data_IF_021570543549
#
_entry.id   IF_021570543549
#
_cell.length_a   1.000
_cell.length_b   1.000
_cell.length_c   1.000
_cell.angle_alpha   90.00
_cell.angle_beta   90.00
_cell.angle_gamma   90.00
#
_symmetry.space_group_name_H-M   'P 1'
#
loop_
_entity.id
_entity.type
_entity.pdbx_description
1 polymer ?
#
# COMPACT_ATOMS: atom_id res chain seq x y z
N UNK A 1 -19.52 -22.15 5.10
CA UNK A 1 -20.12 -21.47 6.46
C UNK A 1 -18.97 -20.50 6.94
N UNK A 2 -19.12 -19.22 7.11
CA UNK A 2 -18.33 -18.00 7.42
C UNK A 2 -17.70 -18.53 8.91
N UNK A 3 -15.96 -18.28 8.75
CA UNK A 3 -15.18 -18.88 9.33
C UNK A 3 -15.28 -18.35 10.81
N UNK A 4 -16.13 -17.10 10.85
CA UNK A 4 -16.56 -16.13 12.38
C UNK A 4 -17.15 -15.18 11.90
N UNK A 5 -17.14 -13.97 12.62
CA UNK A 5 -17.69 -12.82 12.33
C UNK A 5 -16.65 -12.12 12.90
N UNK A 6 -16.69 -10.20 12.59
CA UNK A 6 -16.18 -9.29 13.26
C UNK A 6 -17.31 -8.43 14.00
N UNK A 7 -16.66 -8.03 15.32
CA UNK A 7 -17.27 -7.10 15.72
C UNK A 7 -16.78 -6.33 16.42
N UNK A 8 -17.46 -4.56 16.27
CA UNK A 8 -16.66 -3.31 17.05
C UNK A 8 -16.78 -3.40 18.57
N UNK A 9 -16.55 -3.11 19.29
CA UNK A 9 -16.65 -2.44 20.37
C UNK A 9 -16.41 -0.87 20.90
N UNK A 10 -17.30 -0.28 21.19
CA UNK A 10 -16.84 1.24 21.59
C UNK A 10 -16.75 1.88 22.81
N UNK A 11 -15.60 2.50 23.43
CA UNK A 11 -15.44 2.57 24.94
C UNK A 11 -16.41 3.99 24.78
N UNK A 12 -17.12 4.49 26.08
CA UNK A 12 -17.35 5.99 26.69
C UNK A 12 -16.81 7.28 25.65
N UNK A 13 -16.97 8.44 25.88
CA UNK A 13 -16.38 9.35 25.37
C UNK A 13 -15.78 9.97 26.26
N UNK A 14 -14.58 9.75 26.16
CA UNK A 14 -12.95 10.71 26.54
C UNK A 14 -12.86 9.23 27.83
N UNK A 15 -13.26 8.30 27.73
CA UNK A 15 -12.60 6.87 28.04
C UNK A 15 -12.07 6.20 27.43
N UNK A 16 -10.42 5.33 28.02
CA UNK A 16 -9.82 4.36 27.30
C UNK A 16 -11.10 3.05 27.28
N UNK A 17 -10.26 2.39 26.15
CA UNK A 17 -11.37 1.14 26.12
C UNK A 17 -10.28 -0.06 26.30
N UNK A 18 -10.35 -0.72 27.70
CA UNK A 18 -9.71 -1.78 27.95
C UNK A 18 -9.49 -2.56 26.55
N UNK A 19 -9.07 -2.55 25.70
CA UNK A 19 -8.75 -3.47 24.57
C UNK A 19 -8.16 -4.97 24.65
N UNK A 20 -7.18 -5.37 25.67
CA UNK A 20 -6.54 -6.02 26.34
C UNK A 20 -7.69 -7.52 26.93
N UNK A 21 -9.00 -6.88 27.51
CA UNK A 21 -10.01 -7.71 27.89
C UNK A 21 -10.27 -7.97 27.17
N UNK A 22 -10.63 -7.49 25.78
CA UNK A 22 -11.05 -8.33 24.66
C UNK A 22 -11.08 -9.15 23.23
N UNK A 23 -9.44 -9.75 24.00
CA UNK A 23 -8.71 -10.60 22.84
C UNK A 23 -8.54 -11.88 23.65
N UNK A 24 -8.56 -12.87 23.30
CA UNK A 24 -8.27 -14.11 23.64
C UNK A 24 -7.30 -15.47 22.86
N UNK A 25 -6.61 -14.92 22.53
CA UNK A 25 -5.78 -15.57 21.89
C UNK A 25 -5.72 -17.13 21.69
N UNK A 26 -5.95 -17.69 22.56
CA UNK A 26 -5.96 -19.04 22.84
C UNK A 26 -7.12 -19.72 22.05
N UNK A 27 -7.91 -19.18 22.16
CA UNK A 27 -9.47 -19.39 21.57
C UNK A 27 -9.65 -18.76 20.45
N UNK A 28 -8.93 -18.26 19.59
CA UNK A 28 -8.62 -17.86 18.34
C UNK A 28 -9.30 -15.87 17.85
N UNK A 29 -10.00 -15.72 19.12
CA UNK A 29 -10.24 -14.35 19.03
C UNK A 29 -9.22 -13.67 19.30
N UNK A 30 -9.39 -12.22 18.51
CA UNK A 30 -8.21 -11.42 18.20
C UNK A 30 -8.57 -10.26 17.97
N UNK A 31 -8.23 -9.66 18.18
CA UNK A 31 -7.98 -7.98 18.26
C UNK A 31 -7.29 -7.66 17.08
N UNK A 32 -8.14 -7.09 15.56
CA UNK A 32 -7.39 -6.43 14.70
C UNK A 32 -6.99 -5.22 14.37
N UNK A 33 -7.73 -4.51 14.96
CA UNK A 33 -7.14 -2.94 15.06
C UNK A 33 -8.16 -2.22 16.30
N UNK A 34 -7.34 -0.54 16.51
CA UNK A 34 -7.88 0.00 17.44
C UNK A 34 -7.77 1.32 16.39
N UNK A 35 -8.97 1.76 16.72
CA UNK A 35 -8.77 3.42 15.87
C UNK A 35 -9.66 4.50 17.38
N UNK A 36 -9.43 5.41 16.63
CA UNK A 36 -10.10 6.54 17.88
C UNK A 36 -10.76 7.66 16.75
N UNK A 37 -12.27 8.14 17.28
CA UNK A 37 -12.56 9.20 15.74
C UNK A 37 -12.56 10.26 17.18
N UNK A 38 -13.16 11.43 16.84
CA UNK A 38 -13.04 12.65 17.54
C UNK A 38 -14.38 13.22 17.03
N UNK A 39 -15.89 13.38 17.52
CA UNK A 39 -16.71 14.17 17.14
C UNK A 39 -16.43 15.87 17.04
N UNK A 40 -17.22 16.48 16.38
CA UNK A 40 -17.64 17.76 16.07
C UNK A 40 -17.17 18.81 17.28
N UNK A 41 -17.15 18.44 18.63
CA UNK A 41 -16.88 19.17 19.61
C UNK A 41 -15.68 18.95 20.13
N UNK A 42 -14.36 17.61 19.14
CA UNK A 42 -13.48 16.84 19.45
C UNK A 42 -13.35 16.04 20.58
N UNK A 43 -14.66 15.35 21.08
CA UNK A 43 -14.70 14.33 22.31
C UNK A 43 -14.18 12.94 21.41
N UNK A 44 -13.25 12.46 22.12
CA UNK A 44 -12.67 11.98 21.23
C UNK A 44 -13.45 10.34 21.90
N UNK A 45 -13.50 9.02 20.84
CA UNK A 45 -14.13 8.14 21.07
C UNK A 45 -13.11 6.72 20.86
N UNK A 46 -12.49 5.68 21.59
CA UNK A 46 -12.12 4.66 20.88
C UNK A 46 -12.67 3.52 20.40
N UNK A 47 -12.48 2.81 19.23
CA UNK A 47 -12.81 1.80 18.94
C UNK A 47 -12.03 0.38 19.04
N UNK A 48 -12.45 -0.68 18.78
CA UNK A 48 -12.22 -2.23 18.88
C UNK A 48 -12.59 -3.18 17.57
N UNK A 49 -12.02 -2.98 16.45
CA UNK A 49 -12.32 -4.89 15.86
C UNK A 49 -12.20 -5.91 16.50
N UNK A 50 -13.01 -7.16 16.71
CA UNK A 50 -11.96 -8.07 16.97
C UNK A 50 -13.16 -9.47 16.51
N UNK A 51 -11.85 -10.14 15.98
CA UNK A 51 -12.47 -11.05 15.12
C UNK A 51 -13.36 -12.33 15.99
N UNK A 52 -14.08 -13.32 16.22
CA UNK A 52 -14.53 -14.27 16.35
C UNK A 52 -14.73 -15.44 15.89
N UNK A 53 -13.93 -16.42 16.28
CA UNK A 53 -14.16 -17.79 15.55
C UNK A 53 -15.73 -18.57 15.63
N UNK A 54 -16.38 -18.88 14.31
CA UNK A 54 -17.59 -19.39 14.55
C UNK A 54 -18.18 -20.19 15.79
N UNK A 55 -16.76 -21.17 15.98
CA UNK A 55 -16.67 -22.07 17.52
C UNK A 55 -16.95 -21.31 18.72
N UNK A 56 -16.81 -20.06 18.85
CA UNK A 56 -16.41 -19.17 19.78
C UNK A 56 -17.80 -18.35 19.77
N UNK A 57 -19.17 -18.57 18.94
CA UNK A 57 -19.92 -16.88 19.16
C UNK A 57 -20.36 -16.76 20.31
N UNK A 58 -20.66 -17.98 21.06
CA UNK A 58 -20.93 -17.60 23.30
C UNK A 58 -20.55 -16.95 23.67
N UNK A 59 -18.78 -16.57 23.43
CA UNK A 59 -18.19 -16.13 24.67
C UNK A 59 -18.44 -14.40 24.74
N UNK A 60 -18.77 -13.94 24.32
CA UNK A 60 -18.93 -12.42 24.74
C UNK A 60 -20.40 -12.71 25.31
N UNK A 61 -21.20 -12.85 24.67
CA UNK A 61 -22.12 -13.04 25.37
C UNK A 61 -22.79 -13.80 26.85
N UNK A 62 -22.14 -14.84 26.81
CA UNK A 62 -21.26 -15.28 28.16
C UNK A 62 -21.01 -14.56 29.05
N UNK A 63 -19.77 -14.00 28.38
CA UNK A 63 -19.17 -12.79 29.31
C UNK A 63 -20.12 -12.09 29.84
N UNK A 64 -21.31 -11.34 29.01
CA UNK A 64 -22.13 -10.15 29.38
C UNK A 64 -22.98 -10.65 30.50
N UNK A 65 -23.74 -12.27 29.96
CA UNK A 65 -24.50 -12.39 30.96
C UNK A 65 -23.89 -12.63 32.35
N UNK A 66 -22.67 -13.26 32.59
CA UNK A 66 -22.15 -13.16 33.78
C UNK A 66 -21.98 -11.92 34.84
N UNK A 67 -21.24 -10.76 33.95
CA UNK A 67 -20.85 -9.47 34.28
C UNK A 67 -22.82 -9.01 34.97
N UNK A 68 -23.53 -9.34 34.31
CA UNK A 68 -24.96 -9.20 34.93
C UNK A 68 -25.81 -9.44 35.93
N UNK A 69 -25.12 -10.81 36.01
CA UNK A 69 -26.28 -11.94 36.90
C UNK A 69 -25.12 -12.46 38.07
N UNK A 70 -23.46 -12.39 38.08
CA UNK A 70 -23.02 -13.13 38.83
C UNK A 70 -22.17 -12.50 39.64
N UNK A 71 -21.68 -12.52 40.60
CA UNK A 71 -20.45 -11.47 41.42
C UNK A 71 -19.47 -13.09 41.76
N UNK A 72 -18.25 -11.84 41.52
CA UNK A 72 -17.09 -12.76 42.04
C UNK A 72 -17.11 -12.90 43.93
N UNK A 73 -16.18 -13.66 44.25
CA UNK A 73 -16.02 -13.77 45.84
C UNK A 73 -15.35 -12.55 46.55
N UNK A 74 -15.32 -11.53 45.65
CA UNK A 74 -15.49 -10.09 46.43
C UNK A 74 -16.07 -9.16 46.32
N UNK A 75 -17.45 -10.00 45.98
CA UNK A 75 -18.68 -9.37 45.34
C UNK A 75 -18.77 -8.07 44.64
N UNK A 76 -17.69 -8.62 43.69
CA UNK A 76 -17.65 -6.96 42.45
C UNK A 76 -18.51 -8.47 41.21
N UNK A 77 -19.07 -7.73 40.62
CA UNK A 77 -19.54 -8.21 39.35
C UNK A 77 -18.17 -9.31 37.96
N UNK A 78 -18.73 -10.36 37.83
CA UNK A 78 -17.68 -11.37 36.79
C UNK A 78 -17.56 -10.28 35.98
N UNK A 79 -16.09 -10.30 35.07
CA UNK A 79 -15.59 -9.85 34.04
C UNK A 79 -16.38 -7.92 33.90
N UNK A 80 -16.36 -7.40 35.11
CA UNK A 80 -16.23 -6.01 35.05
C UNK A 80 -15.19 -5.17 34.34
N UNK A 81 -14.11 -5.78 34.77
CA UNK A 81 -12.79 -5.50 33.46
C UNK A 81 -13.46 -5.35 32.08
N UNK A 82 -13.92 -6.22 31.19
CA UNK A 82 -14.82 -6.61 29.90
C UNK A 82 -15.15 -5.31 29.76
N UNK A 83 -16.56 -5.20 30.54
CA UNK A 83 -17.79 -4.41 30.14
C UNK A 83 -17.65 -2.98 30.89
N UNK A 84 -17.37 -2.88 31.86
CA UNK A 84 -17.19 -1.87 32.18
C UNK A 84 -16.31 -0.63 31.18
N UNK A 85 -15.97 -0.79 29.78
CA UNK A 85 -15.08 0.12 29.42
C UNK A 85 -15.95 -0.01 28.02
N UNK A 86 -16.87 -0.75 28.08
CA UNK A 86 -17.78 -0.73 26.96
C UNK A 86 -18.81 -0.41 26.80
N UNK A 87 -19.01 0.72 26.16
CA UNK A 87 -20.75 1.54 25.80
C UNK A 87 -21.59 0.96 24.88
N UNK A 88 -20.76 0.73 23.38
CA UNK A 88 -21.43 0.31 22.64
C UNK A 88 -20.28 -1.06 21.98
N UNK A 89 -21.72 -1.91 21.99
CA UNK A 89 -21.21 -3.31 21.40
C UNK A 89 -22.04 -3.27 19.52
N UNK A 90 -21.47 -3.46 18.65
CA UNK A 90 -22.22 -3.78 17.12
C UNK A 90 -21.42 -4.99 16.28
N UNK A 91 -21.87 -5.08 15.11
CA UNK A 91 -21.18 -5.79 14.16
C UNK A 91 -20.25 -4.71 13.43
N UNK A 92 -19.05 -5.46 12.83
CA UNK A 92 -17.95 -4.41 12.28
C UNK A 92 -18.73 -4.26 10.81
N UNK A 93 -18.30 -3.02 10.83
CA UNK A 93 -19.07 -2.82 9.13
C UNK A 93 -17.72 -2.14 8.79
N UNK A 94 -17.83 -1.60 6.98
CA UNK A 94 -16.65 -1.11 6.31
C UNK A 94 -15.73 -0.12 7.11
N UNK A 95 -16.44 0.80 7.75
CA UNK A 95 -15.63 2.14 8.45
C UNK A 95 -14.98 1.56 9.71
N UNK A 96 -14.95 -0.09 10.72
CA UNK A 96 -14.30 -0.28 11.94
C UNK A 96 -12.82 -0.75 11.10
N UNK A 97 -12.52 -0.81 9.65
CA UNK A 97 -11.33 -1.52 9.22
C UNK A 97 -11.23 0.08 8.59
N UNK A 98 -11.49 0.75 8.17
CA UNK A 98 -11.09 1.81 7.64
C UNK A 98 -10.16 3.01 8.09
N UNK A 99 -8.68 3.00 8.24
CA UNK A 99 -7.94 4.25 8.98
C UNK A 99 -7.95 5.14 8.59
N UNK A 100 -8.26 5.58 7.01
CA UNK A 100 -8.21 6.81 6.11
C UNK A 100 -9.31 7.80 6.89
N UNK A 101 -9.32 8.97 6.00
CA UNK A 101 -10.44 9.84 5.77
C UNK A 101 -11.64 8.76 5.03
N UNK A 102 -13.12 8.99 5.88
CA UNK A 102 -14.07 7.76 5.24
C UNK A 102 -14.38 8.62 3.52
N UNK A 103 -13.98 9.77 3.40
CA UNK A 103 -14.05 10.29 1.87
C UNK A 103 -13.52 9.91 0.60
N UNK A 104 -12.41 8.67 1.14
CA UNK A 104 -11.11 7.76 0.33
C UNK A 104 -11.88 6.64 0.21
N UNK A 105 -13.25 6.08 1.16
CA UNK A 105 -13.56 4.52 0.86
C UNK A 105 -13.74 4.78 -0.64
N UNK A 106 -13.60 4.09 -1.41
CA UNK A 106 -13.92 3.14 -2.93
C UNK A 106 -15.63 3.48 -2.94
N UNK A 107 -15.77 4.43 -3.57
CA UNK A 107 -18.01 3.75 -3.79
C UNK A 107 -17.75 2.43 -4.70
N UNK A 108 -18.61 3.03 -6.24
CA UNK A 108 -18.86 2.21 -7.04
C UNK A 108 -17.96 1.74 -8.12
N UNK A 109 -17.10 2.47 -7.80
CA UNK A 109 -15.74 2.91 -9.09
C UNK A 109 -14.57 2.18 -8.32
N UNK A 110 -13.86 1.30 -8.68
CA UNK A 110 -12.61 0.22 -7.73
C UNK A 110 -11.44 1.37 -8.01
N UNK A 111 -11.14 1.51 -6.59
CA UNK A 111 -9.85 1.90 -6.67
C UNK A 111 -8.70 1.34 -6.21
N UNK A 112 -7.11 1.69 -5.71
CA UNK A 112 -6.04 1.21 -5.40
C UNK A 112 -6.17 1.56 -3.85
N UNK A 113 -5.98 0.16 -2.68
CA UNK A 113 -6.20 0.31 -1.36
C UNK A 113 -5.32 -1.04 -0.82
N UNK A 114 -4.96 0.01 0.46
CA UNK A 114 -3.91 -1.07 1.23
C UNK A 114 -4.56 -2.02 1.75
N UNK A 115 -4.48 -3.62 2.00
CA UNK A 115 -4.84 -4.28 2.93
C UNK A 115 -4.24 -5.02 3.72
N UNK A 116 -4.03 -4.53 4.65
CA UNK A 116 -3.40 -4.78 6.11
C UNK A 116 -4.38 -6.27 6.56
N UNK A 117 -2.91 -6.69 6.50
CA UNK A 117 -3.55 -8.81 7.29
C UNK A 117 -2.84 -8.54 8.48
N UNK A 118 -3.36 -9.29 9.25
CA UNK A 118 -2.95 -9.73 10.56
C UNK A 118 -1.87 -11.10 10.64
N UNK A 119 -1.67 -11.25 9.87
CA UNK A 119 -0.68 -12.53 9.82
C UNK A 119 0.49 -12.18 8.76
N UNK A 120 1.85 -12.85 9.09
CA UNK A 120 2.95 -12.36 8.64
C UNK A 120 3.02 -14.48 7.73
N UNK A 121 2.17 -14.76 8.12
CA UNK A 121 2.43 -16.26 7.45
C UNK A 121 2.24 -16.20 5.85
N UNK A 122 2.60 -17.28 5.28
CA UNK A 122 2.54 -17.30 3.85
C UNK A 122 1.74 -18.07 3.51
N UNK A 123 0.91 -18.69 4.26
CA UNK A 123 -0.14 -19.67 4.09
C UNK A 123 -1.59 -18.46 4.47
N UNK A 124 -1.39 -17.93 4.85
CA UNK A 124 -2.51 -16.70 5.39
C UNK A 124 -2.50 -15.98 4.23
N UNK A 125 -1.39 -15.44 3.87
CA UNK A 125 -1.32 -14.44 2.55
C UNK A 125 -1.59 -15.08 1.18
N UNK A 126 -1.09 -16.80 0.98
CA UNK A 126 -1.41 -17.45 -0.61
C UNK A 126 -3.51 -17.11 -0.19
N UNK A 127 -3.86 -18.34 1.11
CA UNK A 127 -5.22 -17.82 1.33
C UNK A 127 -5.98 -16.30 1.18
N UNK A 128 -5.57 -15.26 1.41
CA UNK A 128 -6.21 -14.13 1.26
C UNK A 128 -5.60 -13.96 -0.65
N UNK A 129 -5.20 -13.99 -1.21
CA UNK A 129 -4.80 -14.36 -2.67
C UNK A 129 -5.94 -15.10 -3.61
N UNK A 130 -6.03 -16.18 -2.85
CA UNK A 130 -7.43 -16.90 -3.20
C UNK A 130 -8.79 -16.20 -2.99
N UNK A 131 -8.90 -15.54 -1.63
CA UNK A 131 -10.40 -14.75 -1.57
C UNK A 131 -10.47 -13.90 -2.18
N UNK A 132 -9.49 -13.00 -2.90
CA UNK A 132 -9.22 -12.24 -3.96
C UNK A 132 -9.69 -12.36 -5.05
N UNK A 133 -9.10 -13.16 -5.81
CA UNK A 133 -9.08 -14.59 -7.00
C UNK A 133 -10.83 -14.38 -7.62
N UNK A 134 -11.08 -15.50 -6.30
CA UNK A 134 -12.93 -15.77 -6.33
C UNK A 134 -13.82 -14.44 -6.22
N UNK A 135 -13.18 -13.28 -5.73
CA UNK A 135 -13.94 -12.12 -5.94
C UNK A 135 -13.58 -10.99 -7.21
N UNK A 136 -12.75 -11.68 -8.44
CA UNK A 136 -12.01 -11.29 -9.52
C UNK A 136 -11.78 -9.64 -9.17
N UNK A 137 -10.89 -9.57 -8.06
CA UNK A 137 -10.26 -8.08 -7.54
C UNK A 137 -8.91 -8.43 -8.02
N UNK A 138 -8.26 -7.29 -8.95
CA UNK A 138 -7.24 -7.09 -9.59
C UNK A 138 -6.31 -6.72 -8.06
N UNK A 139 -5.25 -7.51 -8.22
CA UNK A 139 -4.25 -7.08 -6.94
C UNK A 139 -2.91 -7.05 -7.60
N UNK A 140 -2.20 -6.44 -6.67
CA UNK A 140 -0.38 -6.83 -6.73
C UNK A 140 -0.18 -7.93 -6.43
N UNK A 141 1.14 -8.31 -7.31
CA UNK A 141 1.42 -9.41 -6.98
C UNK A 141 2.16 -9.88 -5.53
N UNK A 142 2.39 -8.86 -5.37
CA UNK A 142 3.90 -8.10 -4.28
C UNK A 142 3.22 -7.95 -2.94
N UNK A 143 3.29 -8.27 -1.62
CA UNK A 143 3.16 -8.01 -0.57
C UNK A 143 4.22 -7.44 0.17
N UNK A 144 4.44 -5.96 0.78
CA UNK A 144 5.04 -5.50 2.00
C UNK A 144 4.79 -6.63 3.18
N UNK A 145 6.22 -6.66 3.74
CA UNK A 145 6.30 -7.81 5.35
C UNK A 145 6.41 -6.68 6.26
N UNK A 146 6.10 -6.38 7.19
CA UNK A 146 6.48 -5.67 8.24
C UNK A 146 6.48 -7.12 9.70
N UNK A 147 6.68 -6.57 10.37
CA UNK A 147 7.03 -7.98 11.74
C UNK A 147 5.62 -8.68 12.12
N UNK A 148 4.82 -7.80 12.42
CA UNK A 148 3.76 -8.38 12.73
C UNK A 148 2.52 -7.85 11.28
N UNK A 149 2.72 -7.56 10.54
CA UNK A 149 1.35 -6.99 9.37
C UNK A 149 2.02 -7.65 7.87
N UNK A 150 1.27 -8.10 7.17
CA UNK A 150 1.58 -8.04 5.70
C UNK A 150 0.42 -7.31 4.85
N UNK A 151 1.14 -6.39 3.84
CA UNK A 151 0.17 -5.04 3.69
C UNK A 151 0.19 -5.57 1.94
N UNK A 152 -1.14 -5.92 1.23
CA UNK A 152 -1.00 -6.29 -0.17
C UNK A 152 -1.89 -4.96 -0.79
N UNK A 153 -1.61 -4.67 -1.74
CA UNK A 153 -2.12 -3.42 -2.72
C UNK A 153 -3.32 -4.17 -3.71
N UNK A 154 -4.98 -4.15 -3.84
CA UNK A 154 -5.86 -4.86 -4.62
C UNK A 154 -6.52 -3.63 -4.96
N UNK A 155 -7.26 -3.29 -6.18
CA UNK A 155 -7.67 -2.83 -7.07
C UNK A 155 -9.25 -2.94 -6.69
N UNK A 156 -9.89 -2.32 -5.67
CA UNK A 156 -11.58 -2.71 -4.96
C UNK A 156 -12.37 -1.63 -5.30
N UNK A 157 -13.68 -1.42 -5.03
CA UNK A 157 -14.84 -1.12 -4.41
C UNK A 157 -15.12 -1.37 -2.93
N UNK A 158 -16.24 -0.85 -2.93
CA UNK A 158 -16.89 -1.22 -0.69
C UNK A 158 -17.05 -2.33 -0.86
N UNK A 159 -17.71 -2.51 -2.12
CA UNK A 159 -18.54 -4.12 -1.89
C UNK A 159 -17.83 -5.26 -1.90
N UNK A 160 -16.61 -4.72 -2.41
CA UNK A 160 -15.35 -5.79 -2.78
C UNK A 160 -14.92 -6.41 -1.37
N UNK A 161 -14.76 -4.99 -0.84
CA UNK A 161 -13.92 -5.03 0.71
C UNK A 161 -14.73 -5.30 1.65
N UNK A 162 -16.28 -5.37 2.03
CA UNK A 162 -16.77 -5.97 2.93
C UNK A 162 -17.26 -7.54 2.26
N UNK A 163 -17.01 -7.72 1.11
CA UNK A 163 -17.01 -9.51 0.70
C UNK A 163 -15.52 -9.73 1.33
N UNK A 164 -14.89 -9.19 1.37
CA UNK A 164 -12.96 -9.62 1.58
C UNK A 164 -13.54 -9.94 3.51
N UNK A 165 -14.27 -9.00 3.96
CA UNK A 165 -14.32 -8.91 5.56
C UNK A 165 -14.94 -10.21 6.30
N UNK A 166 -16.31 -10.56 4.99
CA UNK A 166 -16.98 -11.78 5.33
C UNK A 166 -16.14 -13.10 5.20
N UNK A 167 -15.23 -13.14 4.42
CA UNK A 167 -14.48 -14.46 4.19
C UNK A 167 -12.98 -14.65 5.28
N UNK A 168 -12.59 -13.79 4.74
CA UNK A 168 -10.87 -13.53 5.13
C UNK A 168 -11.02 -13.03 6.66
N UNK A 169 -10.65 -13.92 7.85
CA UNK A 169 -10.52 -14.03 9.18
C UNK A 169 -9.30 -12.92 9.59
N UNK A 170 -8.28 -12.42 8.45
CA UNK A 170 -7.00 -12.18 9.06
C UNK A 170 -6.83 -10.13 9.04
N UNK A 171 -7.95 -9.93 8.09
CA UNK A 171 -8.09 -8.22 7.60
C UNK A 171 -7.45 -7.39 9.17
N UNK A 172 -7.04 -6.77 9.08
CA UNK A 172 -6.66 -5.68 10.14
C UNK A 172 -7.46 -4.69 9.86
N UNK A 173 -6.93 -3.97 8.78
CA UNK A 173 -7.24 -2.83 8.13
C UNK A 173 -7.00 -2.64 6.89
N UNK A 174 -7.97 -1.45 6.15
CA UNK A 174 -7.98 -1.01 4.95
C UNK A 174 -7.88 0.53 4.85
N UNK A 175 -6.62 1.05 4.26
CA UNK A 175 -6.16 2.29 3.78
C UNK A 175 -6.41 3.12 2.20
N UNK A 176 -6.33 3.92 1.57
CA UNK A 176 -6.55 4.32 0.29
C UNK A 176 -4.62 4.26 0.43
N UNK A 177 -4.47 4.50 -1.35
CA UNK A 177 -2.91 4.56 -1.55
C UNK A 177 -2.86 6.20 -1.45
N UNK A 178 -2.61 6.74 -1.23
CA UNK A 178 -2.57 7.85 -1.10
C UNK A 178 -1.82 8.87 -2.45
N UNK A 179 -0.12 7.48 -1.97
CA UNK A 179 1.44 7.81 -3.10
C UNK A 179 1.24 6.51 -3.33
N UNK A 180 1.14 5.76 -4.47
CA UNK A 180 1.70 4.28 -5.05
C UNK A 180 3.06 4.82 -5.20
N UNK A 181 3.45 5.71 -5.16
CA UNK A 181 5.56 6.00 -5.26
C UNK A 181 5.84 5.62 -4.02
N UNK A 182 5.38 5.71 -3.40
CA UNK A 182 5.93 5.62 -1.15
C UNK A 182 6.40 3.72 -1.44
N UNK A 183 4.98 3.22 -2.17
CA UNK A 183 5.01 1.95 -1.98
C UNK A 183 6.02 1.48 -2.85
N UNK A 184 6.36 1.53 -4.29
CA UNK A 184 7.81 1.47 -4.78
C UNK A 184 8.91 1.91 -4.45
N UNK A 185 9.10 2.59 -4.05
CA UNK A 185 9.94 3.03 -3.31
C UNK A 185 10.86 2.09 -2.60
N UNK A 186 9.77 1.69 -1.52
CA UNK A 186 10.84 1.04 -0.32
C UNK A 186 10.79 -0.41 -0.41
N UNK A 187 10.42 -0.78 -1.51
CA UNK A 187 10.86 -2.34 -1.90
C UNK A 187 12.35 -2.78 -2.20
N UNK A 188 12.09 -3.98 -1.41
CA UNK A 188 13.77 -4.90 -1.63
C UNK A 188 13.83 -4.86 -2.68
N UNK A 189 15.23 -5.02 -3.17
CA UNK A 189 15.68 -5.13 -4.40
C UNK A 189 15.19 -6.49 -5.50
N UNK A 190 14.86 -7.45 -5.04
CA UNK A 190 14.62 -8.34 -5.15
C UNK A 190 12.79 -8.07 -5.56
N UNK A 191 12.07 -7.73 -4.94
CA UNK A 191 10.56 -7.30 -5.17
C UNK A 191 10.56 -6.38 -6.57
N UNK A 192 11.97 -5.70 -6.55
CA UNK A 192 11.57 -4.34 -7.27
C UNK A 192 12.20 -5.29 -8.69
N UNK A 193 12.64 -5.89 -8.90
CA UNK A 193 13.34 -7.03 -10.29
C UNK A 193 12.11 -8.00 -10.48
N UNK A 194 11.47 -8.11 -9.51
CA UNK A 194 10.37 -8.92 -10.05
C UNK A 194 8.76 -8.10 -11.01
N UNK A 195 8.90 -6.61 -9.73
CA UNK A 195 7.82 -5.83 -10.76
C UNK A 195 8.64 -5.26 -12.09
N UNK A 196 9.31 -5.07 -12.43
CA UNK A 196 10.04 -4.69 -13.45
C UNK A 196 10.19 -5.89 -14.64
N UNK A 197 10.36 -6.86 -14.77
CA UNK A 197 10.00 -8.06 -15.28
C UNK A 197 8.08 -8.27 -15.45
N UNK A 198 7.56 -8.17 -14.20
CA UNK A 198 6.04 -8.38 -14.55
C UNK A 198 5.95 -6.76 -15.77
N UNK A 199 5.92 -5.46 -15.58
CA UNK A 199 5.81 -4.63 -16.34
C UNK A 199 6.92 -5.09 -18.19
N UNK A 200 7.81 -5.93 -17.91
CA UNK A 200 8.33 -5.78 -19.36
C UNK A 200 7.35 -6.49 -20.01
N UNK A 201 6.54 -7.79 -19.06
CA UNK A 201 6.30 -8.78 -20.09
C UNK A 201 4.61 -8.13 -20.50
N UNK A 202 4.46 -7.27 -19.93
CA UNK A 202 2.94 -6.57 -20.40
C UNK A 202 3.12 -5.15 -21.64
N UNK A 203 4.82 -5.05 -21.67
CA UNK A 203 5.27 -3.81 -22.98
C UNK A 203 4.80 -4.73 -24.30
N UNK A 204 4.30 -3.44 -25.07
CA UNK A 204 3.72 -4.05 -26.18
C UNK A 204 4.20 -2.78 -27.02
N UNK A 205 5.65 -2.76 -27.56
CA UNK A 205 5.94 -2.05 -28.56
C UNK A 205 5.06 -1.98 -30.12
N UNK A 206 4.84 -1.21 -30.40
CA UNK A 206 4.29 -0.45 -31.88
C UNK A 206 6.01 -0.49 -32.58
N UNK A 207 5.74 -1.39 -33.56
CA UNK A 207 6.73 -1.72 -34.47
C UNK A 207 6.75 -0.80 -35.78
N UNK A 208 5.22 -0.48 -35.91
CA UNK A 208 5.38 0.72 -36.97
C UNK A 208 5.63 2.54 -36.22
N UNK A 209 6.02 2.32 -34.56
CA UNK A 209 6.91 3.47 -34.50
C UNK A 209 7.55 4.00 -35.35
N UNK A 210 7.40 5.74 -35.60
CA UNK A 210 7.98 6.08 -36.76
C UNK A 210 8.51 7.88 -36.06
N UNK A 211 8.04 7.68 -34.56
CA UNK A 211 8.45 9.09 -33.81
C UNK A 211 9.69 8.44 -32.48
N UNK A 212 10.36 9.42 -33.06
CA UNK A 212 11.77 9.59 -31.79
C UNK A 212 11.52 10.14 -31.02
N UNK A 213 11.70 10.29 -29.47
CA UNK A 213 12.21 11.40 -28.52
C UNK A 213 13.55 11.47 -28.12
N UNK A 214 14.10 12.63 -28.81
CA UNK A 214 15.42 12.36 -28.52
C UNK A 214 15.78 13.53 -26.86
N UNK A 215 16.52 12.89 -26.26
CA UNK A 215 16.61 12.95 -24.64
C UNK A 215 18.03 13.86 -25.11
N UNK A 216 18.30 15.38 -24.29
CA UNK A 216 19.34 16.14 -23.97
C UNK A 216 19.63 15.71 -22.08
N UNK A 217 20.63 15.01 -22.07
CA UNK A 217 20.76 14.90 -20.84
C UNK A 217 22.10 14.38 -20.13
N UNK A 218 22.30 13.63 -18.92
CA UNK A 218 23.73 12.96 -18.65
C UNK A 218 24.09 11.90 -19.20
N UNK A 219 23.20 11.55 -20.27
CA UNK A 219 23.35 9.96 -21.03
C UNK A 219 22.16 9.31 -20.25
N UNK A 220 22.82 7.66 -20.83
CA UNK A 220 21.11 6.89 -20.39
C UNK A 220 22.08 5.56 -20.06
N UNK A 221 21.29 4.59 -19.54
CA UNK A 221 21.39 3.34 -19.30
C UNK A 221 20.94 2.37 -20.53
N UNK A 222 21.03 2.52 -21.62
CA UNK A 222 20.04 1.71 -22.01
C UNK A 222 20.30 0.40 -22.08
N UNK A 223 20.95 -0.36 -21.35
CA UNK A 223 21.16 -1.64 -20.62
C UNK A 223 20.03 -2.18 -19.75
N UNK A 224 19.12 -1.10 -19.26
CA UNK A 224 18.39 -1.77 -18.66
C UNK A 224 17.00 -1.73 -18.87
N UNK A 225 16.57 -2.79 -18.15
CA UNK A 225 15.38 -3.90 -18.83
C UNK A 225 14.35 -3.00 -19.43
N UNK A 226 13.63 -1.95 -18.67
CA UNK A 226 12.39 -1.12 -19.27
C UNK A 226 12.93 -0.51 -20.44
N UNK A 227 14.68 -0.13 -20.52
CA UNK A 227 15.39 0.89 -21.53
C UNK A 227 15.25 0.36 -22.81
N UNK A 228 15.83 -0.90 -23.26
CA UNK A 228 16.28 -1.77 -23.89
C UNK A 228 15.80 -1.88 -25.11
N UNK A 229 14.29 -1.95 -25.12
CA UNK A 229 13.56 -2.16 -25.91
C UNK A 229 13.11 -1.10 -26.78
N UNK A 230 13.50 -0.24 -26.54
CA UNK A 230 13.53 1.42 -27.27
C UNK A 230 14.17 2.23 -27.49
N UNK A 231 15.26 2.03 -27.02
CA UNK A 231 16.78 2.97 -27.71
C UNK A 231 17.93 2.09 -27.55
N UNK A 232 17.98 1.82 -28.36
CA UNK A 232 19.41 1.44 -29.61
C UNK A 232 20.13 1.57 -29.51
N UNK A 233 21.92 0.79 -29.10
CA UNK A 233 23.05 1.61 -29.03
C UNK A 233 23.34 2.71 -30.12
N UNK A 234 22.79 2.54 -31.50
CA UNK A 234 22.89 3.34 -32.96
C UNK A 234 22.51 5.08 -32.43
N UNK A 235 21.60 5.10 -31.29
CA UNK A 235 20.75 6.17 -31.07
C UNK A 235 21.19 6.70 -29.40
N UNK A 236 22.74 6.50 -29.07
CA UNK A 236 23.23 6.60 -28.18
C UNK A 236 24.40 7.69 -29.02
N UNK A 237 24.14 8.78 -28.60
CA UNK A 237 25.08 10.06 -28.99
C UNK A 237 25.99 10.76 -27.75
N UNK A 238 26.88 11.74 -27.96
CA UNK A 238 27.52 12.27 -26.99
C UNK A 238 27.55 13.79 -27.59
N UNK A 239 27.51 14.71 -27.12
CA UNK A 239 27.64 16.39 -27.61
C UNK A 239 29.46 16.17 -28.15
N UNK A 240 30.17 15.77 -26.90
CA UNK A 240 31.65 15.64 -27.31
C UNK A 240 31.89 14.33 -27.53
N UNK A 241 32.47 13.82 -28.76
CA UNK A 241 33.18 12.30 -28.82
C UNK A 241 34.13 11.81 -27.67
N UNK A 242 34.91 12.53 -27.00
CA UNK A 242 35.20 12.19 -25.86
C UNK A 242 34.56 12.02 -24.40
N UNK A 243 32.96 11.94 -24.37
CA UNK A 243 32.58 11.71 -23.21
C UNK A 243 31.97 10.23 -23.76
N UNK A 244 31.27 9.46 -22.58
CA UNK A 244 30.65 8.56 -22.79
C UNK A 244 29.26 8.98 -22.85
N UNK A 245 28.65 7.87 -23.74
CA UNK A 245 26.91 7.79 -24.11
C UNK A 245 25.88 7.45 -22.39
N UNK A 246 26.65 7.07 -21.58
CA UNK A 246 26.09 5.66 -20.45
C UNK A 246 26.27 7.26 -19.32
N UNK A 247 24.91 7.01 -18.57
CA UNK A 247 25.11 7.79 -17.36
C UNK A 247 25.66 7.23 -16.11
N UNK A 248 26.89 7.55 -16.05
CA UNK A 248 27.83 6.98 -15.23
C UNK A 248 28.44 8.90 -14.16
N UNK A 249 28.20 9.91 -14.96
CA UNK A 249 28.80 10.91 -14.34
C UNK A 249 29.61 11.23 -13.06
N UNK A 250 28.17 10.68 -12.15
CA UNK A 250 28.41 10.56 -10.42
C UNK A 250 28.13 10.19 -10.03
N UNK A 251 28.31 9.26 -9.12
CA UNK A 251 27.53 8.04 -8.33
C UNK A 251 26.49 8.68 -7.59
N UNK A 252 24.96 8.45 -7.73
CA UNK A 252 23.97 8.68 -7.62
C UNK A 252 23.32 9.89 -8.50
N UNK A 253 23.34 10.03 -9.16
CA UNK A 253 22.89 10.82 -10.53
C UNK A 253 22.90 10.68 -11.72
N UNK A 254 21.77 9.38 -11.76
CA UNK A 254 20.97 8.91 -12.82
C UNK A 254 20.35 9.58 -13.56
N UNK A 255 20.87 10.63 -14.18
CA UNK A 255 19.28 11.62 -13.99
C UNK A 255 18.60 11.33 -15.46
N UNK A 256 19.76 11.66 -17.00
CA UNK A 256 19.27 10.43 -18.07
C UNK A 256 18.18 9.53 -18.16
N UNK A 257 19.04 8.17 -17.40
CA UNK A 257 18.05 6.99 -17.29
C UNK A 257 16.54 7.28 -16.53
N UNK A 258 16.76 7.77 -15.48
CA UNK A 258 15.17 8.18 -14.58
C UNK A 258 14.43 9.06 -16.13
N UNK A 259 14.84 10.22 -16.58
CA UNK A 259 13.95 10.97 -17.63
C UNK A 259 13.72 10.34 -18.49
N UNK A 260 14.66 9.21 -19.26
CA UNK A 260 14.47 8.25 -20.20
C UNK A 260 13.11 7.51 -20.02
N UNK A 261 12.84 7.17 -18.22
CA UNK A 261 12.01 6.36 -17.99
C UNK A 261 10.67 6.89 -18.37
N UNK A 262 10.55 8.40 -17.95
CA UNK A 262 9.60 9.14 -17.80
C UNK A 262 9.12 9.50 -19.50
N UNK A 263 10.07 9.61 -20.27
CA UNK A 263 9.50 9.73 -21.71
C UNK A 263 9.21 8.47 -22.13
N UNK A 264 9.21 7.10 -21.73
CA UNK A 264 8.82 6.02 -22.46
C UNK A 264 7.31 6.15 -22.36
N UNK A 265 7.34 6.00 -20.45
CA UNK A 265 6.08 5.61 -19.63
C UNK A 265 5.31 6.54 -19.03
N UNK A 266 5.43 8.04 -19.15
CA UNK A 266 4.94 8.93 -18.68
C UNK A 266 5.25 8.83 -16.63
N UNK A 267 4.01 8.46 -16.01
CA UNK A 267 3.44 8.46 -15.08
C UNK A 267 3.78 6.58 -14.36
N UNK A 268 4.79 6.25 -14.32
CA UNK A 268 5.28 4.81 -13.99
C UNK A 268 4.38 4.48 -12.39
N UNK A 269 4.07 4.41 -11.92
CA UNK A 269 3.25 4.30 -10.61
C UNK A 269 1.61 3.57 -11.07
N UNK A 270 1.28 4.50 -11.85
CA UNK A 270 -0.03 3.90 -12.36
C UNK A 270 -0.24 2.90 -13.46
N UNK A 271 1.47 2.79 -13.88
CA UNK A 271 1.50 1.23 -14.53
C UNK A 271 2.08 0.42 -13.79
N UNK A 272 2.64 0.47 -12.79
CA UNK A 272 2.62 -0.64 -12.28
C UNK A 272 1.86 -1.12 -10.92
N UNK A 273 0.89 -0.20 -11.06
CA UNK A 273 -0.82 -0.10 -10.23
C UNK A 273 -1.61 -0.62 -11.31
N UNK A 274 -1.23 -1.31 -12.58
CA UNK A 274 -2.49 -1.84 -13.82
C UNK A 274 -1.39 -3.29 -14.05
N UNK A 275 -2.63 -4.26 -14.44
CA UNK A 275 -1.77 -5.53 -15.00
C UNK A 275 -2.70 -5.43 -16.78
N UNK A 276 -3.06 -3.79 -17.16
CA UNK A 276 -3.32 -3.91 -18.46
C UNK A 276 -1.78 -3.73 -19.22
N UNK A 277 -1.78 -4.58 -20.54
CA UNK A 277 -1.14 -4.14 -21.58
C UNK A 277 -0.35 -2.76 -21.86
N UNK A 278 1.00 -2.71 -21.70
CA UNK A 278 1.41 -0.78 -22.34
C UNK A 278 1.87 -0.69 -23.26
N UNK A 279 0.92 0.19 -24.35
CA UNK A 279 1.35 -0.27 -25.65
C UNK A 279 2.29 1.18 -25.76
N UNK A 280 3.58 1.35 -26.18
CA UNK A 280 4.66 2.31 -26.51
C UNK A 280 4.94 2.61 -27.92
N UNK A 281 4.61 3.64 -28.48
CA UNK A 281 4.59 3.88 -29.86
C UNK A 281 5.00 5.12 -30.35
N UNK A 282 6.70 5.65 -28.70
CA UNK A 282 8.03 6.04 -29.90
C UNK A 282 9.07 5.03 -29.25
N UNK A 283 10.39 6.00 -30.16
CA UNK A 283 11.61 5.46 -29.97
C UNK A 283 12.17 6.54 -29.14
N UNK A 284 13.17 6.25 -28.07
CA UNK A 284 14.43 6.97 -27.89
C UNK A 284 15.35 7.33 -28.38
N UNK A 285 15.76 8.20 -28.46
CA UNK A 285 17.29 8.64 -28.76
C UNK A 285 18.28 9.77 -27.58
N UNK A 286 19.20 9.47 -27.20
CA UNK A 286 19.96 10.12 -25.87
C UNK A 286 21.05 10.81 -26.56
N UNK A 287 21.15 12.10 -26.29
CA UNK A 287 22.38 13.02 -26.59
C UNK A 287 23.14 13.47 -25.12
N UNK A 288 23.98 12.60 -24.97
CA UNK A 288 24.58 13.42 -23.53
C UNK A 288 25.07 14.50 -23.58
N UNK A 289 25.08 15.21 -22.59
CA UNK A 289 25.70 16.87 -22.88
C UNK A 289 25.51 17.35 -21.34
N UNK A 290 27.01 17.32 -21.28
CA UNK A 290 27.31 17.36 -19.03
C UNK A 290 26.95 19.13 -19.18
N UNK A 291 26.81 19.85 -20.16
CA UNK A 291 26.78 21.04 -19.74
C UNK A 291 25.19 21.36 -19.13
N UNK A 292 24.50 20.45 -19.20
CA UNK A 292 23.16 20.62 -18.19
C UNK A 292 23.86 20.96 -16.30
N UNK A 293 24.73 19.59 -16.04
CA UNK A 293 25.51 19.94 -14.45
C UNK A 293 26.31 21.29 -14.95
N UNK A 294 27.06 21.73 -15.56
CA UNK A 294 27.68 23.06 -15.23
C UNK A 294 27.00 24.09 -15.39
N UNK A 295 25.55 24.08 -15.99
CA UNK A 295 24.64 25.30 -15.31
C UNK A 295 23.63 24.79 -14.31
N UNK A 296 24.12 23.97 -13.93
CA UNK A 296 23.11 23.73 -11.86
C UNK A 296 24.39 24.08 -10.89
N UNK A 297 25.56 23.59 -10.91
CA UNK A 297 26.90 23.76 -10.66
C UNK A 297 27.37 25.49 -10.73
N UNK A 298 26.81 26.64 -11.82
CA UNK A 298 26.67 27.49 -11.76
C UNK A 298 25.40 28.31 -10.67
N UNK A 299 24.57 27.76 -11.52
CA UNK A 299 23.44 28.26 -10.28
C UNK A 299 23.86 27.92 -8.76
N UNK A 300 24.29 26.82 -8.27
CA UNK A 300 24.91 26.23 -6.88
C UNK A 300 25.96 27.70 -6.88
N UNK A 301 26.89 27.71 -7.54
CA UNK A 301 28.27 28.75 -7.38
C UNK A 301 27.17 29.98 -7.16
N UNK A 302 26.76 30.56 -8.13
CA UNK A 302 25.95 32.07 -7.51
C UNK A 302 25.10 32.17 -6.27
N UNK A 303 24.32 31.15 -6.01
CA UNK A 303 23.52 31.23 -4.86
C UNK A 303 24.43 31.24 -3.49
N UNK A 304 25.59 30.63 -3.60
CA UNK A 304 26.45 30.32 -2.13
C UNK A 304 27.14 32.10 -2.39
N UNK A 305 27.41 32.59 -3.37
CA UNK A 305 28.06 34.32 -3.55
C UNK A 305 27.10 35.07 -3.01
N UNK A 306 25.56 34.95 -3.36
CA UNK A 306 24.57 35.90 -2.81
C UNK A 306 24.55 36.43 -1.18
N UNK A 307 24.97 35.18 -0.30
CA UNK A 307 25.13 35.00 0.84
C UNK A 307 26.16 36.03 1.66
N UNK A 308 27.30 36.96 0.99
CA UNK A 308 28.34 37.22 1.89
C UNK A 308 28.83 38.44 1.15
N UNK A 309 27.52 38.75 0.85
CA UNK A 309 27.48 40.43 1.04
C UNK A 309 26.20 41.21 1.34
#
# INVERSE_FOLDING_TARGET
MPSGVYIEFSGGPEHDLLTESLENRRSGIRLRNIQSTSDDEGVTTQHATVYVPASRKSWFPKKLTQYAFENTKKDKPKNDTLVRSVECIRAAALDSFWTDSPEFIPLDSPQWCEVWLSSTEEEDVQHFHQDVDTLDIQYSPFSLSFPERTVILIYATAQDLIALTATNPNIAEFRAVHDPVHFFMNLENKEQAEWVANLASRIVKDESANVSICLLDTGVNNGHTLLAPFLSDSDLHAFDSQWGVNDYIQPHQQHGTLVSGIAVYGDLSQILSSNTPVVVKHCLESVNNILCLVFDLYLECASKTRNNY
#
